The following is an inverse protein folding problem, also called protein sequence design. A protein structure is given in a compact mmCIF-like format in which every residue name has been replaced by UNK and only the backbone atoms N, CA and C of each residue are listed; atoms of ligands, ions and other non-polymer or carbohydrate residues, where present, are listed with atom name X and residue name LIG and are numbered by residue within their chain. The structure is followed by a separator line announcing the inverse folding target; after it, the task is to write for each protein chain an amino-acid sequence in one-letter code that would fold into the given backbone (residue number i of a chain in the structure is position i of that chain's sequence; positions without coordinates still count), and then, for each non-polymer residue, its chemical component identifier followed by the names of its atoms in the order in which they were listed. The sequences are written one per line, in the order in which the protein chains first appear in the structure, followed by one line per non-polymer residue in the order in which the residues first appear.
data_IF_658427669248
#
_entry.id   IF_658427669248
#
_cell.length_a   1.000
_cell.length_b   1.000
_cell.length_c   1.000
_cell.angle_alpha   90.00
_cell.angle_beta   90.00
_cell.angle_gamma   90.00
#
_symmetry.space_group_name_H-M   'P 1'
#
loop_
_entity.id
_entity.type
_entity.pdbx_description
1 polymer ?
#
# COMPACT_ATOMS: atom_id res chain seq x y z
N UNK A 1 -4.50 -7.40 12.51
CA UNK A 1 -3.38 -7.28 12.37
C UNK A 1 -2.92 -8.46 12.37
N UNK A 2 -1.96 -9.18 11.38
CA UNK A 2 -1.08 -10.50 11.54
C UNK A 2 0.14 -10.38 11.94
N UNK A 3 0.40 -10.30 13.22
CA UNK A 3 1.44 -10.49 14.31
C UNK A 3 2.30 -11.59 13.76
N UNK A 4 1.75 -12.56 13.64
CA UNK A 4 2.11 -14.25 13.86
C UNK A 4 2.69 -14.09 12.22
N UNK A 5 2.18 -13.85 11.29
CA UNK A 5 2.90 -13.49 9.98
C UNK A 5 3.95 -12.72 10.01
N UNK A 6 3.82 -11.96 10.29
CA UNK A 6 5.28 -10.52 10.02
C UNK A 6 6.14 -11.08 10.74
N UNK A 7 5.97 -11.85 11.99
CA UNK A 7 7.46 -12.54 12.78
C UNK A 7 8.18 -14.13 12.00
N UNK A 8 7.24 -14.23 11.34
CA UNK A 8 7.48 -15.77 10.57
C UNK A 8 8.19 -15.58 9.55
N UNK A 9 9.37 -16.35 9.10
CA UNK A 9 10.73 -15.90 7.98
C UNK A 9 11.24 -17.68 7.05
N UNK A 10 9.91 -18.49 7.87
CA UNK A 10 9.80 -19.42 7.19
C UNK A 10 9.44 -19.77 5.33
N UNK A 11 10.48 -20.27 4.95
CA UNK A 11 9.92 -20.46 3.22
C UNK A 11 9.41 -21.51 2.78
N UNK A 12 7.89 -21.78 3.48
CA UNK A 12 7.29 -23.11 3.82
C UNK A 12 6.49 -22.49 3.05
N UNK A 13 5.75 -23.69 1.80
CA UNK A 13 4.41 -23.54 0.74
C UNK A 13 3.18 -23.09 1.97
N UNK A 14 3.09 -23.71 2.94
CA UNK A 14 1.67 -23.06 3.96
C UNK A 14 2.22 -21.73 4.88
N UNK A 15 3.16 -21.25 4.85
CA UNK A 15 3.57 -19.75 5.16
C UNK A 15 3.13 -18.80 4.28
N UNK A 16 3.62 -19.44 2.79
CA UNK A 16 2.78 -18.46 1.43
C UNK A 16 1.84 -18.53 1.34
N UNK A 17 0.80 -19.52 1.70
CA UNK A 17 -0.59 -19.36 1.50
C UNK A 17 -1.27 -18.54 2.47
N UNK A 18 -0.75 -18.08 3.70
CA UNK A 18 -1.29 -17.67 5.07
C UNK A 18 -0.84 -16.04 4.46
N UNK A 19 0.03 -16.01 4.18
CA UNK A 19 0.63 -14.64 3.50
C UNK A 19 -0.31 -13.94 2.65
N UNK A 20 -0.55 -14.82 1.41
CA UNK A 20 -1.29 -14.45 0.28
C UNK A 20 -2.69 -14.04 1.16
N UNK A 21 -3.36 -14.90 1.89
CA UNK A 21 -4.95 -15.03 2.93
C UNK A 21 -4.99 -13.56 3.44
N UNK A 22 -4.01 -13.55 4.03
CA UNK A 22 -3.72 -12.08 4.94
C UNK A 22 -3.85 -10.68 3.96
N UNK A 23 -3.14 -11.36 2.63
CA UNK A 23 -2.95 -10.16 2.21
C UNK A 23 -4.34 -9.56 1.17
N UNK A 24 -5.13 -10.68 0.97
CA UNK A 24 -6.10 -10.67 0.28
C UNK A 24 -6.99 -9.89 1.16
N UNK A 25 -7.79 -10.44 2.73
CA UNK A 25 -7.91 -10.44 3.91
C UNK A 25 -8.08 -8.12 3.99
N UNK A 26 -6.45 -7.87 3.86
CA UNK A 26 -6.49 -6.63 4.19
C UNK A 26 -6.77 -5.61 3.05
N UNK A 27 -6.40 -6.51 1.60
CA UNK A 27 -7.16 -5.23 0.45
C UNK A 27 -8.38 -5.18 0.09
N UNK A 28 -9.48 -6.56 1.24
CA UNK A 28 -11.05 -6.42 0.95
C UNK A 28 -11.35 -5.12 2.46
N UNK A 29 -10.26 -5.10 2.88
CA UNK A 29 -11.24 -3.96 4.20
C UNK A 29 -10.39 -2.46 4.02
N UNK A 30 -9.93 -2.25 2.65
CA UNK A 30 -9.56 -1.14 2.15
C UNK A 30 -10.97 -0.19 1.64
N UNK A 31 -11.75 0.53 2.17
CA UNK A 31 -12.16 1.37 1.57
C UNK A 31 -12.50 2.06 0.08
N UNK A 32 -13.35 2.26 -0.64
CA UNK A 32 -13.19 2.57 -2.19
C UNK A 32 -12.93 4.18 -1.75
N UNK A 33 -13.13 4.48 -0.67
CA UNK A 33 -13.55 6.34 -0.60
C UNK A 33 -11.31 6.34 -0.48
N UNK A 34 -10.84 5.56 -0.18
CA UNK A 34 -9.43 5.69 0.32
C UNK A 34 -8.74 5.55 -1.34
N UNK A 35 -9.19 5.28 -2.38
CA UNK A 35 -8.59 5.46 -3.78
C UNK A 35 -9.19 6.11 -4.54
N UNK A 36 -10.59 6.91 -4.16
CA UNK A 36 -10.98 8.06 -4.92
C UNK A 36 -10.64 9.34 -4.21
N UNK A 37 -9.80 9.82 -2.71
CA UNK A 37 -9.05 10.17 -1.98
C UNK A 37 -7.54 10.27 -2.85
N UNK A 38 -6.86 9.39 -3.13
CA UNK A 38 -5.96 8.83 -3.90
C UNK A 38 -6.01 9.93 -5.17
N UNK A 39 -6.69 9.30 -6.22
CA UNK A 39 -7.16 10.15 -6.93
C UNK A 39 -7.13 11.80 -7.49
N UNK A 40 -8.33 12.02 -6.23
CA UNK A 40 -8.25 13.18 -6.28
C UNK A 40 -6.69 13.84 -5.42
N UNK A 41 -6.01 13.18 -4.58
CA UNK A 41 -4.78 14.13 -4.52
C UNK A 41 -3.29 14.33 -5.06
N UNK A 42 -3.77 13.17 -7.17
CA UNK A 42 -2.59 13.26 -7.87
C UNK A 42 -2.71 14.92 -8.66
N UNK A 43 -3.44 15.42 -8.57
CA UNK A 43 -3.02 17.05 -9.06
C UNK A 43 -2.30 17.94 -8.33
N UNK A 44 -2.64 17.73 -7.26
CA UNK A 44 -1.61 18.26 -6.41
C UNK A 44 -0.16 17.81 -6.28
N UNK A 45 0.30 16.50 -6.55
CA UNK A 45 1.63 15.79 -6.08
C UNK A 45 2.01 16.35 -7.58
N UNK A 46 1.56 16.87 -8.66
CA UNK A 46 1.85 16.94 -9.83
C UNK A 46 2.38 18.97 -10.06
N UNK A 47 1.66 19.50 -9.06
CA UNK A 47 1.85 20.74 -9.01
C UNK A 47 3.27 20.28 -8.41
N UNK A 48 3.36 19.87 -7.16
CA UNK A 48 4.42 19.85 -6.37
C UNK A 48 5.64 19.36 -7.09
N UNK A 49 5.77 18.37 -7.84
CA UNK A 49 6.62 18.42 -8.93
C UNK A 49 7.32 18.95 -9.89
N UNK A 50 6.03 19.83 -10.56
CA UNK A 50 6.69 21.12 -11.13
C UNK A 50 7.51 22.22 -10.36
N UNK A 51 7.01 22.62 -8.72
CA UNK A 51 6.90 23.80 -8.48
C UNK A 51 8.94 23.02 -7.93
N UNK A 52 9.21 21.55 -7.71
CA UNK A 52 10.07 20.96 -7.71
C UNK A 52 11.28 21.14 -8.90
N UNK A 53 10.49 21.71 -9.76
CA UNK A 53 11.75 21.36 -10.95
C UNK A 53 12.10 20.23 -11.47
N UNK A 54 11.07 19.06 -10.94
CA UNK A 54 11.22 18.00 -11.26
C UNK A 54 11.89 17.32 -10.40
N UNK A 55 12.60 17.90 -8.94
CA UNK A 55 13.23 17.15 -8.07
C UNK A 55 12.42 16.14 -7.31
N UNK A 56 12.82 15.99 -6.20
CA UNK A 56 11.79 15.04 -5.12
C UNK A 56 11.14 15.57 -4.23
N UNK A 57 9.48 15.14 -4.44
CA UNK A 57 8.66 15.79 -3.43
C UNK A 57 8.81 14.93 -2.02
N UNK A 58 7.89 15.41 -1.23
CA UNK A 58 7.68 14.55 0.19
C UNK A 58 6.52 13.06 -0.21
N UNK A 59 6.24 13.18 -1.46
CA UNK A 59 5.27 11.63 -1.69
C UNK A 59 5.73 10.85 -2.82
#
# INVERSE_FOLDING_TARGET
MFPDIAVDKSISEYTRQRLESALQAAWDTLDEKLFNKLGVSMSSRIEACIAAEGWHTKY
#
